data_IF_423647321487
#
_entry.id   IF_423647321487
#
_cell.length_a   1.000
_cell.length_b   1.000
_cell.length_c   1.000
_cell.angle_alpha   90.00
_cell.angle_beta   90.00
_cell.angle_gamma   90.00
#
_symmetry.space_group_name_H-M   'P 1'
#
loop_
_entity.id
_entity.type
_entity.pdbx_description
1 polymer ?
#
# COMPACT_ATOMS: atom_id res chain seq x y z
N UNK A 1 -11.34 18.06 -20.65
CA UNK A 1 -11.10 17.53 -19.58
C UNK A 1 -9.20 17.99 -19.80
N UNK A 2 -9.05 18.93 -18.39
CA UNK A 2 -7.78 19.61 -18.66
C UNK A 2 -6.86 19.51 -18.93
N UNK A 3 -5.97 19.41 -19.50
CA UNK A 3 -4.34 19.09 -20.02
C UNK A 3 -3.60 19.27 -18.76
N UNK A 4 -3.80 19.03 -17.91
CA UNK A 4 -2.82 18.54 -16.47
C UNK A 4 -1.34 17.75 -16.95
N UNK A 5 -0.15 18.15 -17.39
CA UNK A 5 0.35 17.30 -18.62
C UNK A 5 0.79 16.33 -17.34
N UNK A 6 1.34 16.71 -16.14
CA UNK A 6 1.99 16.12 -14.91
C UNK A 6 1.70 15.55 -14.11
N UNK A 7 0.67 15.78 -13.95
CA UNK A 7 -0.70 14.34 -12.91
C UNK A 7 -0.60 13.43 -13.30
N UNK A 8 0.12 12.56 -12.41
CA UNK A 8 0.17 10.99 -12.12
C UNK A 8 -1.46 10.57 -11.24
N UNK A 9 -1.71 9.77 -11.78
CA UNK A 9 -2.94 9.01 -10.84
C UNK A 9 -2.55 7.87 -10.51
N UNK A 10 -2.50 7.49 -9.25
CA UNK A 10 -2.10 5.89 -9.00
C UNK A 10 -3.17 5.21 -8.09
N UNK A 11 -3.75 4.49 -9.26
CA UNK A 11 -4.48 3.83 -8.29
C UNK A 11 -3.94 2.40 -7.38
N UNK A 12 -4.25 1.89 -6.61
CA UNK A 12 -3.99 0.63 -5.46
C UNK A 12 -5.00 -0.10 -5.22
N UNK A 13 -5.38 -1.45 -5.53
CA UNK A 13 -6.23 -2.10 -5.59
C UNK A 13 -6.18 -3.94 -5.90
N UNK A 14 -6.64 -4.85 -4.76
CA UNK A 14 -6.23 -5.79 -5.08
C UNK A 14 -7.81 -6.29 -6.61
N UNK A 15 -7.11 -7.92 -6.82
CA UNK A 15 -7.85 -8.36 -8.00
C UNK A 15 -9.21 -8.57 -7.49
N UNK A 16 -9.60 -8.71 -6.52
CA UNK A 16 -11.09 -8.72 -6.15
C UNK A 16 -12.18 -8.07 -6.68
N UNK A 17 -11.68 -6.75 -7.07
CA UNK A 17 -12.61 -5.78 -8.02
C UNK A 17 -12.90 -6.30 -8.90
N UNK A 18 -11.89 -7.37 -10.03
CA UNK A 18 -12.30 -7.31 -11.35
C UNK A 18 -13.85 -8.77 -11.28
N UNK A 19 -14.16 -9.26 -10.33
CA UNK A 19 -15.36 -9.89 -10.31
C UNK A 19 -16.81 -9.36 -10.66
N UNK A 20 -16.26 -7.87 -10.69
CA UNK A 20 -17.90 -6.98 -11.28
C UNK A 20 -17.12 -6.78 -13.05
N UNK A 21 -18.76 -6.56 -13.77
CA UNK A 21 -18.31 -6.18 -15.07
C UNK A 21 -18.40 -4.67 -15.29
N UNK A 22 -18.39 -4.00 -14.39
CA UNK A 22 -18.11 -2.48 -13.99
C UNK A 22 -16.67 -2.23 -14.64
N UNK A 23 -16.16 -3.45 -13.74
CA UNK A 23 -14.28 -3.39 -14.11
C UNK A 23 -13.88 -3.21 -15.45
N UNK A 24 -14.62 -4.49 -16.41
CA UNK A 24 -14.16 -4.07 -17.56
C UNK A 24 -14.80 -3.18 -18.30
N UNK A 25 -15.71 -2.69 -18.22
CA UNK A 25 -16.26 -1.23 -18.77
C UNK A 25 -14.70 0.01 -18.54
N UNK A 26 -14.68 -0.01 -16.87
CA UNK A 26 -13.89 0.94 -16.76
C UNK A 26 -12.26 0.51 -17.68
N UNK A 27 -11.89 -0.56 -17.55
CA UNK A 27 -10.39 -0.97 -18.12
C UNK A 27 -10.77 -0.58 -19.69
N UNK A 28 -12.04 -0.58 -20.14
CA UNK A 28 -11.95 -0.27 -21.99
C UNK A 28 -12.10 1.44 -21.63
N UNK A 29 -12.68 1.76 -21.04
CA UNK A 29 -13.36 3.18 -21.28
C UNK A 29 -11.43 4.17 -21.03
N UNK A 30 -11.09 3.74 -19.97
CA UNK A 30 -9.42 4.00 -19.49
C UNK A 30 -8.54 4.29 -20.68
N UNK A 31 -8.20 3.04 -21.50
CA UNK A 31 -8.02 3.31 -22.99
C UNK A 31 -8.76 3.92 -23.88
N UNK A 32 -10.17 4.19 -23.97
CA UNK A 32 -10.65 4.65 -25.39
C UNK A 32 -10.27 6.34 -24.70
N UNK A 33 -10.20 6.60 -23.94
CA UNK A 33 -10.16 7.87 -23.60
C UNK A 33 -8.66 8.37 -23.54
N UNK A 34 -7.54 7.29 -23.47
CA UNK A 34 -5.96 7.87 -23.53
C UNK A 34 -5.82 8.05 -22.28
N UNK A 35 -5.65 7.61 -21.50
CA UNK A 35 -5.32 7.81 -19.94
C UNK A 35 -4.32 7.44 -19.08
N UNK A 36 -2.97 7.87 -20.25
CA UNK A 36 -1.65 7.46 -20.07
C UNK A 36 -0.98 7.72 -18.86
N UNK A 37 -1.84 8.71 -17.82
CA UNK A 37 -1.80 9.01 -16.48
C UNK A 37 -1.82 8.57 -16.12
N UNK A 38 -3.00 7.25 -16.21
CA UNK A 38 -3.26 6.40 -15.05
C UNK A 38 -2.51 5.04 -15.07
N UNK A 39 -1.65 4.79 -13.77
CA UNK A 39 -1.41 4.00 -13.30
C UNK A 39 -1.37 3.22 -12.23
N UNK A 40 -2.16 1.73 -12.58
CA UNK A 40 -2.84 0.96 -11.73
C UNK A 40 -1.71 0.19 -11.25
N UNK A 41 -1.64 -0.19 -9.79
CA UNK A 41 -0.74 -1.19 -8.92
C UNK A 41 -1.54 -2.04 -8.47
N UNK A 42 -1.46 -3.44 -8.91
CA UNK A 42 -2.46 -4.58 -8.18
C UNK A 42 -1.82 -5.80 -7.63
N UNK A 43 -2.18 -6.15 -6.58
CA UNK A 43 -1.61 -6.80 -5.77
C UNK A 43 -2.92 -7.86 -6.75
N UNK A 44 -1.87 -8.78 -6.88
CA UNK A 44 -2.71 -9.85 -7.65
C UNK A 44 -2.10 -11.39 -6.14
N UNK A 45 -2.92 -11.58 -5.33
CA UNK A 45 -2.99 -12.54 -4.01
C UNK A 45 -3.61 -14.01 -4.16
N UNK A 46 -5.02 -14.07 -5.77
CA UNK A 46 -5.67 -14.73 -5.36
C UNK A 46 -6.67 -15.13 -4.30
N UNK A 47 -6.86 -13.98 -3.54
CA UNK A 47 -7.52 -14.38 -2.59
C UNK A 47 -8.62 -13.10 -2.22
N UNK A 48 -9.79 -13.25 -1.99
CA UNK A 48 -11.33 -11.67 -1.50
C UNK A 48 -11.08 -12.50 0.22
N UNK A 49 -12.49 -11.90 0.45
CA UNK A 49 -12.84 -12.35 1.62
C UNK A 49 -13.48 -13.75 1.81
N UNK A 50 -13.90 -14.48 1.10
CA UNK A 50 -14.23 -15.73 0.52
C UNK A 50 -12.96 -16.42 0.57
N UNK A 51 -13.53 -17.68 1.07
CA UNK A 51 -12.80 -18.68 0.94
C UNK A 51 -12.24 -19.75 -0.24
N UNK A 52 -12.90 -19.10 -1.32
CA UNK A 52 -12.75 -19.37 -2.91
C UNK A 52 -11.53 -18.59 -3.18
N UNK A 53 -10.41 -19.06 -4.13
CA UNK A 53 -9.35 -18.29 -4.95
C UNK A 53 -10.28 -17.44 -5.96
N UNK A 54 -9.72 -16.23 -6.11
CA UNK A 54 -10.27 -15.44 -7.28
C UNK A 54 -10.06 -16.17 -8.87
N UNK A 55 -9.30 -16.65 -8.69
CA UNK A 55 -8.84 -17.36 -10.24
C UNK A 55 -10.20 -18.84 -9.92
N UNK A 56 -11.16 -18.70 -9.07
CA UNK A 56 -12.62 -19.91 -8.91
C UNK A 56 -12.84 -19.33 -9.93
N UNK A 57 -13.21 -17.91 -9.97
CA UNK A 57 -14.45 -16.82 -10.74
C UNK A 57 -13.65 -16.14 -11.74
N UNK A 58 -12.32 -15.54 -11.82
CA UNK A 58 -11.97 -14.81 -13.01
C UNK A 58 -11.04 -15.73 -13.81
N UNK A 59 -11.29 -15.72 -15.15
CA UNK A 59 -9.86 -16.84 -15.83
C UNK A 59 -9.33 -15.39 -16.16
N UNK A 60 -7.55 -16.57 -16.23
CA UNK A 60 -6.55 -15.52 -16.92
C UNK A 60 -6.02 -14.92 -15.67
N UNK A 61 -5.02 -13.89 -15.79
CA UNK A 61 -4.13 -13.06 -15.50
C UNK A 61 -4.08 -11.68 -15.76
N UNK A 62 -3.45 -10.83 -15.11
CA UNK A 62 -3.18 -9.04 -15.10
C UNK A 62 -3.16 -8.94 -16.78
N UNK A 63 -2.56 -9.89 -17.13
CA UNK A 63 -1.91 -9.63 -18.96
C UNK A 63 -3.36 -9.73 -19.51
N UNK A 64 -3.68 -11.25 -19.34
CA UNK A 64 -4.94 -11.61 -20.24
C UNK A 64 -6.12 -10.43 -19.62
N UNK A 65 -6.29 -9.81 -18.56
CA UNK A 65 -7.70 -9.04 -18.34
C UNK A 65 -7.17 -7.47 -18.84
N UNK A 66 -5.94 -6.93 -18.84
CA UNK A 66 -5.88 -5.43 -19.30
C UNK A 66 -5.01 -5.26 -21.01
N UNK A 67 -4.13 -6.35 -20.70
CA UNK A 67 -3.44 -6.38 -22.00
C UNK A 67 -5.03 -6.63 -23.06
N UNK A 68 -5.62 -7.63 -23.09
CA UNK A 68 -6.73 -6.95 -24.02
C UNK A 68 -7.52 -5.87 -24.79
N UNK A 69 -7.06 -5.12 -23.43
CA UNK A 69 -8.33 -3.62 -23.65
C UNK A 69 -6.84 -2.75 -24.17
N UNK A 70 -5.83 -3.02 -24.30
CA UNK A 70 -4.90 -2.45 -24.83
C UNK A 70 -3.91 -1.68 -23.54
N UNK A 71 -4.00 -1.87 -22.93
CA UNK A 71 -3.15 -1.12 -21.97
C UNK A 71 -1.82 -2.33 -21.62
N UNK A 72 -0.63 -0.78 -21.37
CA UNK A 72 0.56 -1.83 -21.17
C UNK A 72 0.77 -2.43 -19.83
N UNK A 73 1.17 -3.48 -19.92
CA UNK A 73 0.98 -4.49 -18.49
C UNK A 73 2.38 -5.39 -17.92
N UNK A 74 2.99 -4.64 -16.82
CA UNK A 74 4.11 -5.54 -16.57
C UNK A 74 3.75 -5.90 -15.37
N UNK A 75 4.85 -6.52 -15.06
CA UNK A 75 4.24 -7.25 -13.47
C UNK A 75 5.24 -8.56 -13.58
N UNK A 76 5.27 -9.06 -11.92
CA UNK A 76 5.96 -10.12 -11.47
C UNK A 76 5.05 -11.39 -11.01
N UNK A 77 5.73 -12.72 -11.46
CA UNK A 77 4.87 -13.86 -10.32
C UNK A 77 5.82 -13.47 -8.94
N UNK A 78 6.69 -13.03 -8.91
CA UNK A 78 7.75 -12.99 -7.26
C UNK A 78 7.57 -11.76 -6.71
N UNK A 79 6.26 -11.43 -6.45
CA UNK A 79 6.08 -10.48 -5.64
C UNK A 79 6.72 -9.60 -4.47
N UNK A 80 7.34 -10.69 -4.07
CA UNK A 80 8.09 -10.47 -2.95
C UNK A 80 9.63 -10.51 -3.16
N UNK A 81 9.72 -10.08 -4.00
CA UNK A 81 11.18 -10.01 -5.14
C UNK A 81 11.33 -8.61 -4.98
N UNK A 82 11.99 -7.63 -4.07
CA UNK A 82 12.06 -6.30 -4.62
C UNK A 82 12.60 -5.91 -5.85
N UNK A 83 13.81 -6.68 -6.04
CA UNK A 83 14.86 -6.28 -7.31
C UNK A 83 13.41 -6.46 -8.71
N UNK A 84 12.67 -7.52 -8.65
CA UNK A 84 11.85 -7.99 -9.73
C UNK A 84 10.87 -7.26 -9.76
N UNK A 85 10.38 -6.61 -8.78
CA UNK A 85 9.40 -5.42 -8.86
C UNK A 85 9.80 -3.97 -9.30
N UNK A 86 10.87 -4.05 -8.68
CA UNK A 86 11.52 -2.98 -9.42
C UNK A 86 12.13 -2.62 -10.46
N UNK A 87 12.09 -4.08 -11.21
CA UNK A 87 12.20 -3.63 -12.79
C UNK A 87 11.30 -4.12 -13.71
N UNK A 88 10.02 -4.18 -13.14
CA UNK A 88 8.58 -4.72 -13.37
C UNK A 88 8.13 -2.46 -13.81
N UNK A 89 8.17 -2.17 -12.48
CA UNK A 89 7.97 -0.58 -12.32
C UNK A 89 9.32 -0.02 -13.57
N UNK A 90 9.83 -0.41 -13.42
CA UNK A 90 10.86 0.63 -14.45
C UNK A 90 10.41 0.52 -16.25
N UNK A 91 10.09 -0.97 -16.12
CA UNK A 91 9.67 -0.87 -17.93
C UNK A 91 8.28 -0.04 -17.48
N UNK A 92 7.33 -0.26 -16.62
CA UNK A 92 6.68 0.32 -17.22
C UNK A 92 6.42 2.00 -17.20
N UNK A 93 7.27 2.67 -16.39
CA UNK A 93 6.99 3.95 -16.16
C UNK A 93 8.60 4.55 -16.92
N UNK A 94 9.36 4.00 -16.69
CA UNK A 94 9.93 4.40 -17.62
C UNK A 94 10.41 3.94 -19.36
N UNK A 95 10.35 2.72 -19.54
CA UNK A 95 10.74 2.10 -21.22
C UNK A 95 9.45 2.34 -21.97
N UNK A 96 8.45 2.37 -21.69
CA UNK A 96 6.82 2.13 -21.73
C UNK A 96 6.23 3.20 -22.04
N UNK A 97 6.48 4.25 -21.35
CA UNK A 97 5.73 5.95 -21.09
C UNK A 97 5.07 5.93 -22.23
N UNK A 98 4.31 5.40 -23.11
CA UNK A 98 3.60 6.43 -23.87
C UNK A 98 2.19 7.10 -23.46
N UNK A 99 2.43 8.16 -23.71
CA UNK A 99 1.69 8.95 -23.02
C UNK A 99 -0.05 8.91 -22.74
N UNK A 100 -0.38 8.01 -23.71
CA UNK A 100 -1.89 7.85 -24.05
C UNK A 100 -2.31 6.38 -23.84
N UNK A 101 -1.49 5.60 -23.45
CA UNK A 101 -1.66 4.60 -22.94
C UNK A 101 -1.53 3.68 -21.81
N UNK A 102 -3.17 3.95 -20.54
CA UNK A 102 -3.21 3.59 -19.47
C UNK A 102 -1.91 2.12 -19.13
N UNK A 103 -1.73 2.16 -17.70
CA UNK A 103 -0.73 1.31 -17.21
C UNK A 103 -1.08 0.64 -16.43
N UNK A 104 -0.59 -0.89 -16.00
CA UNK A 104 -1.04 -1.57 -14.84
C UNK A 104 0.45 -1.91 -14.48
N UNK A 105 0.79 -2.28 -13.54
CA UNK A 105 1.69 -3.43 -12.98
C UNK A 105 1.09 -3.64 -11.97
N UNK A 106 1.57 -5.73 -11.78
CA UNK A 106 0.74 -6.57 -10.82
C UNK A 106 2.11 -6.91 -10.12
N UNK A 107 1.95 -7.49 -8.67
CA UNK A 107 2.70 -8.17 -8.22
C UNK A 107 1.50 -9.70 -7.57
N UNK A 108 2.47 -10.59 -8.24
CA UNK A 108 2.16 -11.92 -7.83
C UNK A 108 1.89 -12.01 -6.17
N UNK A 109 1.46 -12.10 -5.30
CA UNK A 109 1.46 -12.24 -3.77
C UNK A 109 1.04 -13.47 -2.65
N UNK A 110 1.39 -13.49 -1.76
CA UNK A 110 0.47 -13.88 -0.76
C UNK A 110 0.24 -13.37 0.51
N UNK A 111 -1.50 -13.07 0.09
CA UNK A 111 -2.22 -12.52 1.14
C UNK A 111 -1.52 -12.82 2.46
N UNK A 112 -1.60 -11.99 3.55
CA UNK A 112 -1.08 -12.22 5.02
C UNK A 112 -0.37 -12.47 5.42
N UNK A 113 1.28 -12.57 4.06
CA UNK A 113 2.23 -12.63 4.64
C UNK A 113 3.13 -12.25 5.41
N UNK A 114 3.74 -12.47 6.54
CA UNK A 114 4.78 -11.52 7.91
C UNK A 114 3.60 -11.88 8.68
N UNK A 115 1.75 -11.92 8.53
CA UNK A 115 0.97 -11.95 9.20
C UNK A 115 0.73 -13.52 10.15
N UNK A 116 1.07 -14.39 9.46
CA UNK A 116 0.93 -16.10 9.84
C UNK A 116 -0.41 -16.17 9.73
N UNK A 117 -1.22 -15.28 9.24
CA UNK A 117 -2.33 -16.29 8.72
C UNK A 117 -2.48 -15.84 7.08
N UNK A 118 -2.76 -16.64 6.73
CA UNK A 118 -2.62 -16.24 5.10
C UNK A 118 -4.45 -16.46 4.28
N UNK A 119 -4.37 -15.98 3.31
CA UNK A 119 -5.52 -16.44 2.03
C UNK A 119 -6.57 -15.90 2.57
N UNK A 120 -7.98 -15.91 2.91
CA UNK A 120 -9.42 -15.66 3.37
C UNK A 120 -9.31 -15.44 4.46
N UNK A 121 -8.65 -16.62 5.62
CA UNK A 121 -8.34 -16.44 7.32
C UNK A 121 -7.25 -15.08 7.33
N UNK A 122 -6.88 -14.22 6.32
CA UNK A 122 -6.20 -13.22 6.64
C UNK A 122 -7.32 -11.92 6.97
N UNK A 123 -8.41 -12.02 6.12
CA UNK A 123 -9.15 -11.10 6.07
C UNK A 123 -10.05 -10.54 7.03
N UNK A 124 -9.54 -9.37 7.83
CA UNK A 124 -10.69 -8.60 8.79
C UNK A 124 -10.12 -9.49 9.91
N UNK A 125 -9.22 -10.72 10.11
CA UNK A 125 -8.85 -11.20 11.57
C UNK A 125 -7.81 -11.05 12.27
N UNK A 126 -7.91 -9.74 13.06
CA UNK A 126 -6.86 -9.66 14.02
C UNK A 126 -6.62 -10.57 14.55
N UNK A 127 -4.96 -10.68 14.79
CA UNK A 127 -4.71 -11.49 16.35
C UNK A 127 -5.27 -10.92 17.50
N UNK A 128 -5.52 -11.86 18.47
CA UNK A 128 -5.75 -11.79 19.53
C UNK A 128 -4.36 -11.00 20.36
N UNK A 129 -4.96 -9.90 20.98
CA UNK A 129 -3.58 -9.39 21.85
C UNK A 129 -2.99 -9.92 22.92
N UNK A 130 -1.47 -10.02 22.07
CA UNK A 130 -0.52 -10.49 22.65
C UNK A 130 -0.56 -12.54 22.93
N UNK A 131 -1.49 -12.33 21.89
CA UNK A 131 -1.66 -13.73 21.22
C UNK A 131 -0.21 -14.73 20.84
N UNK A 132 -0.03 -16.25 20.89
CA UNK A 132 1.06 -16.63 20.08
C UNK A 132 1.53 -15.90 18.81
N UNK A 133 0.36 -16.01 17.86
CA UNK A 133 0.80 -15.24 16.34
C UNK A 133 0.87 -14.15 16.75
N UNK A 134 0.21 -13.18 17.65
CA UNK A 134 1.06 -11.81 17.94
C UNK A 134 2.51 -11.13 17.46
N UNK A 135 3.12 -12.80 19.33
CA UNK A 135 4.48 -12.30 19.08
C UNK A 135 5.24 -12.67 18.17
N UNK A 136 4.79 -14.25 17.52
CA UNK A 136 5.20 -14.73 16.10
C UNK A 136 5.63 -13.72 15.35
N UNK A 137 4.80 -12.70 15.04
CA UNK A 137 5.16 -11.32 13.91
C UNK A 137 6.39 -10.52 14.54
N UNK A 138 6.26 -10.33 16.05
CA UNK A 138 7.25 -9.62 15.94
C UNK A 138 8.51 -9.85 16.22
N UNK A 139 8.99 -11.30 16.85
CA UNK A 139 9.71 -12.23 16.59
C UNK A 139 10.42 -12.44 15.46
N UNK A 140 9.60 -12.57 14.20
CA UNK A 140 10.33 -12.29 12.84
C UNK A 140 11.25 -10.71 12.48
N UNK A 141 10.45 -9.83 13.29
CA UNK A 141 10.80 -8.78 12.59
C UNK A 141 12.07 -8.63 13.86
N UNK A 142 11.87 -8.65 14.95
CA UNK A 142 13.20 -8.66 15.95
C UNK A 142 14.16 -9.50 15.63
N UNK A 143 14.20 -10.48 14.76
CA UNK A 143 15.33 -11.52 14.57
C UNK A 143 15.91 -11.05 13.30
N UNK A 144 14.53 -9.84 12.00
CA UNK A 144 15.43 -9.22 11.21
C UNK A 144 16.39 -7.70 11.40
N UNK A 145 15.75 -7.38 11.95
CA UNK A 145 17.01 -6.12 12.66
C UNK A 145 17.67 -6.53 13.98
N UNK A 146 17.32 -7.40 14.29
CA UNK A 146 18.67 -7.27 15.22
C UNK A 146 18.19 -6.26 17.10
N UNK A 147 16.18 -6.55 16.98
CA UNK A 147 16.27 -5.72 17.99
C UNK A 147 15.19 -6.15 19.17
N UNK A 148 15.07 -6.29 20.26
CA UNK A 148 13.83 -6.91 20.89
C UNK A 148 12.55 -5.88 21.76
N UNK A 149 11.69 -6.40 21.36
CA UNK A 149 10.33 -6.04 21.79
C UNK A 149 10.54 -5.89 23.23
N UNK A 150 10.01 -5.18 24.49
CA UNK A 150 9.76 -4.82 25.64
C UNK A 150 8.16 -5.81 25.90
N UNK A 151 8.42 -6.31 26.46
CA UNK A 151 7.63 -7.49 27.36
C UNK A 151 7.30 -8.59 26.41
N UNK A 152 8.10 -8.85 25.73
CA UNK A 152 7.57 -9.96 24.23
C UNK A 152 7.45 -11.55 25.01
N UNK A 153 6.40 -12.23 24.85
CA UNK A 153 6.00 -13.33 25.24
C UNK A 153 4.57 -12.88 26.47
N UNK A 154 4.61 -11.61 27.39
CA UNK A 154 3.75 -11.53 28.32
C UNK A 154 2.36 -11.25 27.81
N UNK A 155 1.64 -11.57 28.93
CA UNK A 155 0.20 -11.53 28.48
C UNK A 155 -0.38 -9.92 27.89
N UNK A 156 -1.79 -9.64 27.95
CA UNK A 156 -1.99 -8.66 27.92
C UNK A 156 -2.20 -7.54 28.53
N UNK A 157 -2.17 -6.51 28.61
CA UNK A 157 -2.27 -5.83 29.81
C UNK A 157 -3.64 -5.48 29.75
N UNK A 158 -4.64 -5.69 31.20
CA UNK A 158 -5.58 -5.53 31.71
C UNK A 158 -6.25 -4.21 31.01
N UNK A 159 -5.60 -3.30 31.67
CA UNK A 159 -5.77 -1.61 31.59
C UNK A 159 -6.23 -1.35 30.13
N UNK A 160 -6.07 0.02 30.10
CA UNK A 160 -6.40 0.70 28.31
C UNK A 160 -5.43 1.54 28.87
N UNK A 161 -4.95 2.30 29.72
CA UNK A 161 -3.25 2.87 30.04
C UNK A 161 -2.23 2.01 29.47
N UNK A 162 -2.80 0.43 30.00
CA UNK A 162 -1.68 -0.55 29.94
C UNK A 162 -1.03 -0.84 28.54
N UNK A 163 -2.30 -1.23 27.78
CA UNK A 163 -2.63 -0.99 26.81
C UNK A 163 -1.98 -0.45 25.27
N UNK A 164 -2.17 1.09 25.90
CA UNK A 164 -1.75 2.18 25.15
C UNK A 164 0.33 2.08 25.72
N UNK A 165 0.39 1.85 26.52
CA UNK A 165 1.67 2.08 26.60
C UNK A 165 2.76 0.83 25.65
N UNK A 166 1.88 -0.40 26.22
CA UNK A 166 2.91 -1.23 25.28
C UNK A 166 2.45 -1.08 24.34
N UNK A 167 1.74 -0.73 23.21
CA UNK A 167 1.56 0.18 21.98
C UNK A 167 2.42 0.57 21.23
N UNK A 168 2.60 1.71 22.57
CA UNK A 168 3.88 2.88 22.00
C UNK A 168 5.50 2.21 22.23
N UNK A 169 5.60 1.53 23.16
CA UNK A 169 6.48 0.83 23.15
C UNK A 169 6.89 0.11 22.22
N UNK A 170 6.17 -0.93 21.46
CA UNK A 170 5.91 -1.44 20.37
C UNK A 170 6.21 -0.36 19.50
N UNK A 171 6.06 0.15 19.08
CA UNK A 171 6.03 1.39 17.85
C UNK A 171 7.26 1.63 18.12
N UNK A 172 7.85 2.55 19.26
CA UNK A 172 9.26 2.68 19.56
C UNK A 172 10.56 1.97 19.02
N UNK A 173 10.11 0.80 19.29
CA UNK A 173 11.56 -0.63 18.80
C UNK A 173 10.99 -0.47 17.35
N UNK A 174 10.20 0.14 16.66
CA UNK A 174 10.02 -0.52 15.09
C UNK A 174 10.91 1.36 14.32
N UNK A 175 10.15 2.36 15.12
CA UNK A 175 10.98 3.60 14.90
C UNK A 175 12.37 3.65 15.07
N UNK A 176 13.11 3.09 16.35
CA UNK A 176 14.06 2.99 16.62
C UNK A 176 15.36 2.15 15.22
N UNK A 177 14.96 0.98 14.68
CA UNK A 177 14.94 0.89 13.27
C UNK A 177 15.12 1.44 12.30
N UNK A 178 13.99 2.38 12.06
CA UNK A 178 14.23 3.78 10.99
C UNK A 178 14.75 4.37 11.39
N UNK A 179 15.20 4.89 12.38
CA UNK A 179 15.99 5.89 12.63
C UNK A 179 17.59 5.74 13.25
N UNK A 180 17.78 4.13 12.62
CA UNK A 180 19.00 3.76 12.53
C UNK A 180 19.84 3.68 11.42
N UNK A 181 18.96 4.39 10.43
CA UNK A 181 19.44 4.62 8.73
C UNK A 181 19.33 6.23 8.45
N UNK A 182 19.60 6.97 8.84
CA UNK A 182 19.59 8.54 8.46
C UNK A 182 19.30 8.97 7.65
N UNK A 183 20.42 8.64 6.85
CA UNK A 183 20.45 8.62 5.13
C UNK A 183 19.20 7.97 4.65
N UNK A 184 18.31 7.26 4.55
CA UNK A 184 17.20 7.12 4.65
C UNK A 184 15.77 8.08 5.29
N UNK A 185 15.90 8.19 6.60
CA UNK A 185 15.32 9.41 7.18
C UNK A 185 15.46 10.61 6.54
N UNK A 186 17.14 11.37 6.10
CA UNK A 186 16.69 12.56 5.71
C UNK A 186 16.12 12.47 4.04
N UNK A 187 16.77 11.47 3.42
CA UNK A 187 16.03 11.22 1.97
C UNK A 187 14.74 11.49 1.68
N UNK A 188 14.06 10.41 2.23
CA UNK A 188 12.11 10.29 2.58
C UNK A 188 11.69 11.78 3.29
N UNK A 189 12.43 12.38 4.05
CA UNK A 189 12.16 13.85 4.96
C UNK A 189 12.05 14.75 4.16
N UNK A 190 13.21 14.93 2.72
CA UNK A 190 13.82 15.78 2.16
C UNK A 190 12.13 15.69 0.67
N UNK A 191 12.18 14.53 0.64
CA UNK A 191 11.62 14.39 -0.45
C UNK A 191 10.36 14.58 -0.37
N UNK A 192 9.65 14.52 0.97
CA UNK A 192 8.04 14.40 1.08
C UNK A 192 8.09 16.57 1.70
N UNK A 193 8.81 16.73 1.98
CA UNK A 193 8.66 18.09 1.65
C UNK A 193 9.27 19.15 0.52
N UNK A 194 9.68 17.98 -0.39
CA UNK A 194 9.81 18.86 -1.60
C UNK A 194 8.30 18.59 -2.62
N UNK A 195 7.77 17.49 -2.27
CA UNK A 195 6.95 17.28 -3.03
C UNK A 195 5.55 18.17 -2.53
N UNK A 196 5.47 17.98 -1.07
CA UNK A 196 4.55 19.31 -0.53
C UNK A 196 4.58 20.78 -0.62
N UNK A 197 5.78 20.82 -1.45
CA UNK A 197 6.01 22.46 -1.44
C UNK A 197 5.85 22.43 -3.38
N UNK A 198 5.44 21.30 -4.18
CA UNK A 198 4.90 21.41 -5.70
C UNK A 198 3.80 20.88 -5.49
N UNK A 199 2.73 21.11 -5.22
CA UNK A 199 1.44 21.33 -4.71
C UNK A 199 1.22 22.97 -5.23
N UNK A 200 0.90 23.05 -6.82
CA UNK A 200 0.42 24.73 -7.47
C UNK A 200 -1.07 24.93 -6.30
N UNK A 201 -1.00 26.38 -5.89
CA UNK A 201 -2.20 27.03 -5.63
C UNK A 201 -3.47 27.11 -6.31
N UNK A 202 -2.91 26.87 -7.67
CA UNK A 202 -4.46 27.11 -8.29
C UNK A 202 -3.85 26.17 -9.93
N UNK A 203 -4.61 25.17 -10.01
CA UNK A 203 -4.32 24.59 -11.32
C UNK A 203 -6.20 25.08 -12.39
N UNK A 204 -5.93 25.65 -13.21
CA UNK A 204 -7.09 26.00 -14.60
C UNK A 204 -7.69 26.85 -13.57
N UNK A 205 -7.32 28.17 -13.12
CA UNK A 205 -8.32 28.88 -12.79
C UNK A 205 -9.01 28.43 -11.27
N UNK A 206 -8.74 27.21 -11.02
CA UNK A 206 -9.64 26.38 -9.51
C UNK A 206 -8.25 26.41 -8.70
N UNK A 207 -9.02 27.10 -7.67
CA UNK A 207 -8.10 26.54 -5.95
C UNK A 207 -7.66 25.15 -5.93
N UNK A 208 -6.67 25.09 -5.62
CA UNK A 208 -6.10 23.64 -4.94
C UNK A 208 -6.67 23.80 -3.49
N UNK A 209 -7.89 22.95 -3.22
CA UNK A 209 -7.89 22.98 -1.35
C UNK A 209 -7.42 22.20 -0.56
N UNK A 210 -6.49 20.98 -1.46
CA UNK A 210 -5.44 20.46 -0.89
C UNK A 210 -5.01 20.88 -0.51
N UNK A 211 -4.90 21.19 1.07
CA UNK A 211 -3.66 21.49 2.04
C UNK A 211 -2.72 20.94 2.15
N UNK A 212 -1.61 20.64 1.84
CA UNK A 212 -0.19 19.70 2.14
C UNK A 212 0.08 19.88 3.34
N UNK A 213 -0.98 18.04 3.79
CA UNK A 213 -0.74 17.44 4.96
C UNK A 213 0.44 17.91 6.22
N UNK A 214 1.85 17.99 5.51
CA UNK A 214 2.83 18.01 6.35
C UNK A 214 2.78 19.33 6.79
N UNK A 215 1.99 20.31 6.00
CA UNK A 215 1.74 22.23 6.79
C UNK A 215 0.85 21.69 7.69
N UNK A 216 -0.07 21.47 7.65
CA UNK A 216 -1.48 21.26 8.73
C UNK A 216 -1.25 20.58 10.04
N UNK A 217 -0.44 21.66 11.24
CA UNK A 217 -0.18 21.60 12.36
C UNK A 217 -1.02 20.34 13.01
N UNK A 218 -2.73 20.34 12.62
CA UNK A 218 -3.81 19.90 13.27
C UNK A 218 -3.75 18.58 12.60
N UNK A 219 -3.16 18.18 11.77
CA UNK A 219 -3.53 16.69 11.21
C UNK A 219 -1.65 15.72 11.85
N UNK A 220 -0.75 16.19 12.39
CA UNK A 220 0.35 15.89 13.12
C UNK A 220 0.45 16.14 14.33
N UNK A 221 -0.87 16.79 15.14
CA UNK A 221 -0.79 16.97 16.36
C UNK A 221 -0.94 15.52 17.14
N UNK A 222 0.12 15.14 17.09
CA UNK A 222 0.25 13.76 18.04
C UNK A 222 -0.73 13.76 19.15
N UNK A 223 -0.52 14.69 19.94
CA UNK A 223 -1.44 15.00 21.13
C UNK A 223 -2.84 15.36 20.84
N UNK A 224 -3.83 15.71 19.77
CA UNK A 224 -4.84 15.48 19.29
C UNK A 224 -5.64 14.92 18.45
N UNK A 225 -4.71 13.45 18.48
CA UNK A 225 -5.38 12.77 17.83
C UNK A 225 -6.53 11.55 18.46
N UNK A 226 -7.40 11.58 17.59
CA UNK A 226 -8.65 11.16 19.08
C UNK A 226 -7.88 9.44 19.27
N UNK A 227 -7.89 9.13 20.39
CA UNK A 227 -7.83 7.36 20.93
C UNK A 227 -8.15 6.80 19.89
N UNK A 228 -9.34 6.62 19.08
CA UNK A 228 -9.89 6.06 18.12
C UNK A 228 -9.54 5.77 16.99
N UNK A 229 -7.99 6.33 16.77
CA UNK A 229 -7.05 6.05 15.57
C UNK A 229 -6.01 5.20 15.51
N UNK A 230 -6.23 4.83 17.06
CA UNK A 230 -5.26 3.61 17.30
C UNK A 230 -6.00 2.59 17.81
N UNK A 231 -6.87 2.24 18.00
CA UNK A 231 -8.12 1.28 17.97
C UNK A 231 -8.45 0.62 16.86
N UNK A 232 -7.93 0.10 16.06
CA UNK A 232 -8.50 -1.07 14.73
C UNK A 232 -9.11 -2.33 16.09
N UNK A 233 -10.28 -2.14 15.43
CA UNK A 233 -11.21 -3.21 16.46
C UNK A 233 -10.27 -4.88 16.75
#
# INVERSE_FOLDING_TARGET
FAKVPEVKVFAFEGEGGFTTGASHETINSAWGLGLGNLIYFMDWNDYGIDARPFSSIVYGTPKDWFGSHGWHVEGTMEGENWGELTKAYHRLLIENADPNIPKVVYARSRKGRGYHKFDYASHGAAHKRNSELFWKTKKDFAKKYNVDFEGFGSKAPESWDGQVEQARSLFNTIFSVMESNQELVDYLSDTLISLGDSVPEEIDGCKVTVKNPANDKTLFNVGSLPGDLFVAP
#
